data_IF_395467405279
#
_entry.id   IF_395467405279
#
_cell.length_a   1.000
_cell.length_b   1.000
_cell.length_c   1.000
_cell.angle_alpha   90.00
_cell.angle_beta   90.00
_cell.angle_gamma   90.00
#
_symmetry.space_group_name_H-M   'P 1'
#
loop_
_entity.id
_entity.type
_entity.pdbx_description
1 polymer ?
#
# COMPACT_ATOMS: atom_id res chain seq x y z
N UNK A 1 -12.56 9.09 -18.41
CA UNK A 1 -11.79 9.57 -16.81
C UNK A 1 -11.91 8.45 -16.17
N UNK A 2 -10.91 7.54 -15.56
CA UNK A 2 -11.18 6.52 -14.51
C UNK A 2 -10.84 6.86 -12.70
N UNK A 3 -11.50 6.85 -12.02
CA UNK A 3 -11.30 6.82 -10.68
C UNK A 3 -10.58 5.75 -10.08
N UNK A 4 -9.39 5.96 -9.19
CA UNK A 4 -8.66 5.22 -8.71
C UNK A 4 -8.82 5.57 -7.36
N UNK A 5 -8.52 4.63 -6.30
CA UNK A 5 -8.29 4.59 -4.90
C UNK A 5 -7.39 4.46 -4.43
N UNK A 6 -6.23 5.36 -3.60
CA UNK A 6 -5.14 5.05 -2.94
C UNK A 6 -4.87 4.63 -0.97
N UNK A 7 -4.78 3.91 -1.19
CA UNK A 7 -4.83 3.42 0.47
C UNK A 7 -3.46 3.60 1.32
N UNK A 8 -2.46 3.53 -0.03
CA UNK A 8 -0.92 3.07 0.48
C UNK A 8 -0.11 4.33 0.20
N UNK A 9 0.58 4.52 -0.47
CA UNK A 9 1.45 5.80 -1.16
C UNK A 9 0.97 6.91 -1.81
N UNK A 10 -0.08 6.24 -2.62
CA UNK A 10 -0.71 6.86 -3.35
C UNK A 10 -2.12 7.58 -2.56
N UNK A 11 -2.51 7.53 -1.25
CA UNK A 11 -2.86 8.03 0.03
C UNK A 11 -2.80 9.36 -0.47
N UNK A 12 -1.45 9.89 -0.72
CA UNK A 12 -0.71 11.24 -1.08
C UNK A 12 -0.96 11.55 -2.52
N UNK A 13 -1.06 13.03 -2.73
CA UNK A 13 -1.39 13.31 -4.14
C UNK A 13 -0.16 14.06 -4.00
N UNK A 14 0.95 14.19 -3.77
CA UNK A 14 2.41 13.86 -4.06
C UNK A 14 2.77 12.67 -4.83
N UNK A 15 2.58 11.72 -4.03
CA UNK A 15 2.70 10.29 -4.93
C UNK A 15 2.29 9.92 -5.76
N UNK A 16 0.96 10.57 -6.06
CA UNK A 16 -0.15 10.36 -7.09
C UNK A 16 -0.16 10.74 -7.86
N UNK A 17 0.70 12.12 -7.93
CA UNK A 17 1.15 13.14 -9.35
C UNK A 17 1.82 12.70 -9.61
N UNK A 18 3.46 12.40 -9.10
CA UNK A 18 4.51 11.73 -9.53
C UNK A 18 4.12 10.42 -9.84
N UNK A 19 3.32 9.66 -9.80
CA UNK A 19 2.75 8.63 -10.66
C UNK A 19 2.23 8.89 -12.07
N UNK A 20 1.44 9.37 -11.97
CA UNK A 20 0.48 10.10 -12.91
C UNK A 20 0.35 11.00 -13.46
N UNK A 21 1.55 11.98 -13.30
CA UNK A 21 1.63 13.23 -13.64
C UNK A 21 0.57 14.36 -13.93
N UNK A 22 0.45 15.45 -14.38
CA UNK A 22 -0.52 16.67 -14.43
C UNK A 22 -1.57 16.25 -14.92
N UNK A 23 -1.94 15.13 -15.44
CA UNK A 23 -3.43 14.86 -15.95
C UNK A 23 -3.89 14.49 -15.19
N UNK A 24 -3.62 13.86 -13.76
CA UNK A 24 -4.92 13.35 -12.44
C UNK A 24 -5.61 14.87 -12.13
N UNK A 25 -6.52 15.12 -12.04
CA UNK A 25 -7.84 15.29 -11.44
C UNK A 25 -8.49 15.34 -10.50
N UNK A 26 -9.05 15.85 -9.84
CA UNK A 26 -10.13 15.89 -9.03
C UNK A 26 -9.86 14.90 -7.35
N UNK A 27 -8.39 14.91 -7.28
CA UNK A 27 -7.93 14.61 -6.04
C UNK A 27 -8.67 14.91 -4.60
N UNK A 28 -9.26 14.09 -3.73
CA UNK A 28 -10.08 14.38 -2.91
C UNK A 28 -10.12 12.72 -1.70
N UNK A 29 -10.58 12.85 -0.55
CA UNK A 29 -10.27 12.09 0.34
C UNK A 29 -12.35 11.41 0.25
N UNK A 30 -12.29 9.87 0.54
CA UNK A 30 -13.25 8.93 0.43
C UNK A 30 -13.04 7.90 1.52
N UNK A 31 -13.89 7.22 1.92
CA UNK A 31 -14.11 5.95 2.65
C UNK A 31 -14.21 4.62 1.86
N UNK A 32 -13.63 3.28 1.97
CA UNK A 32 -14.11 2.10 1.72
C UNK A 32 -14.41 1.66 2.43
N UNK A 33 -15.40 0.91 2.90
CA UNK A 33 -16.00 -0.19 3.88
C UNK A 33 -15.84 -1.96 3.62
N UNK A 34 -15.96 -2.55 4.66
CA UNK A 34 -15.81 -4.01 4.95
C UNK A 34 -14.34 -4.28 4.16
N UNK A 35 -13.50 -3.67 4.12
CA UNK A 35 -12.16 -3.49 3.75
C UNK A 35 -11.01 -3.39 5.37
N UNK A 36 -9.68 -3.61 5.56
CA UNK A 36 -8.83 -3.42 6.41
C UNK A 36 -7.54 -3.11 5.73
N UNK A 37 -6.71 -2.40 5.60
CA UNK A 37 -5.11 -1.92 5.76
C UNK A 37 -4.33 -3.12 6.19
N UNK A 38 -3.47 -3.68 5.98
CA UNK A 38 -2.43 -4.88 6.44
C UNK A 38 -1.31 -4.50 5.56
N UNK A 39 0.18 -4.30 6.97
CA UNK A 39 1.34 -4.42 6.28
C UNK A 39 1.42 -6.47 6.09
N UNK A 40 1.14 -6.61 4.72
CA UNK A 40 1.93 -7.87 4.91
C UNK A 40 2.24 -8.36 3.09
N UNK A 41 2.10 -7.75 2.04
CA UNK A 41 3.32 -7.15 0.93
C UNK A 41 4.61 -7.08 1.20
N UNK A 42 5.13 -8.61 0.60
CA UNK A 42 6.71 -8.16 0.51
C UNK A 42 6.74 -7.69 -0.84
N UNK A 43 7.31 -6.21 -0.94
CA UNK A 43 7.64 -5.29 -2.18
C UNK A 43 9.01 -5.64 -2.60
N UNK A 44 8.93 -6.06 -3.98
CA UNK A 44 10.43 -6.33 -4.74
C UNK A 44 11.06 -5.06 -4.83
N UNK A 45 10.65 -3.70 -4.64
CA UNK A 45 11.45 -2.97 -4.57
C UNK A 45 12.45 -2.65 -3.37
N UNK A 46 11.68 -3.34 -1.85
CA UNK A 46 12.53 -3.14 -0.83
C UNK A 46 13.97 -3.98 -0.82
N UNK A 47 14.06 -4.90 -1.24
CA UNK A 47 14.59 -5.95 -1.73
C UNK A 47 15.93 -5.32 -2.45
N UNK A 48 15.51 -5.00 -3.75
CA UNK A 48 16.81 -3.99 -4.67
C UNK A 48 17.17 -2.92 -4.06
N UNK A 49 16.52 -2.40 -3.44
CA UNK A 49 16.87 -0.85 -2.24
C UNK A 49 17.40 -1.17 -1.51
N UNK A 50 17.48 -2.53 -0.79
CA UNK A 50 18.25 -2.68 0.16
C UNK A 50 17.59 -2.37 1.37
N UNK A 51 16.31 -1.94 1.58
CA UNK A 51 15.69 -1.42 2.75
C UNK A 51 14.64 -2.69 2.92
N UNK A 52 14.76 -3.92 2.93
CA UNK A 52 14.36 -4.77 3.46
C UNK A 52 15.03 -5.56 4.03
N UNK A 53 14.63 -6.12 5.80
CA UNK A 53 15.25 -6.57 6.90
C UNK A 53 14.79 -7.90 6.85
N UNK A 54 15.49 -9.07 6.23
CA UNK A 54 15.36 -10.63 6.48
C UNK A 54 15.47 -10.94 7.61
N UNK A 55 16.43 -10.42 8.50
CA UNK A 55 16.43 -10.93 10.03
C UNK A 55 15.03 -10.97 10.75
N UNK A 56 14.82 -9.28 11.12
CA UNK A 56 13.63 -8.68 11.35
C UNK A 56 12.18 -9.11 10.84
N UNK A 57 12.37 -9.48 9.94
CA UNK A 57 11.14 -9.54 8.83
C UNK A 57 10.29 -8.53 8.14
N UNK A 58 11.44 -7.02 8.20
CA UNK A 58 10.40 -5.67 8.11
C UNK A 58 10.92 -5.81 6.31
N UNK A 59 9.75 -6.63 6.07
CA UNK A 59 9.55 -6.59 4.49
C UNK A 59 8.60 -5.82 4.02
N UNK A 60 7.80 -5.58 4.70
CA UNK A 60 6.27 -5.35 4.61
C UNK A 60 5.90 -4.15 4.00
N UNK A 61 5.15 -4.17 2.95
CA UNK A 61 4.68 -2.77 1.90
C UNK A 61 3.04 -3.08 2.35
N UNK A 62 2.78 -2.51 2.08
CA UNK A 62 0.72 -2.36 2.69
C UNK A 62 0.06 -2.63 1.52
N UNK A 63 -0.97 -3.56 2.01
CA UNK A 63 -1.85 -4.22 1.00
C UNK A 63 -3.54 -4.24 1.75
N UNK A 64 -4.31 -4.67 1.19
CA UNK A 64 -6.05 -4.40 1.97
C UNK A 64 -6.86 -5.86 1.67
N UNK A 65 -7.73 -6.16 2.52
CA UNK A 65 -7.97 -7.44 2.64
C UNK A 65 -9.36 -7.00 3.03
N UNK A 66 -10.34 -7.98 2.19
CA UNK A 66 -11.85 -7.76 3.20
C UNK A 66 -11.89 -8.23 4.74
N UNK A 67 -12.41 -7.28 5.20
CA UNK A 67 -12.66 -7.19 6.88
C UNK A 67 -14.11 -6.48 6.93
N UNK A 68 -15.03 -7.54 7.28
CA UNK A 68 -16.55 -7.24 7.50
C UNK A 68 -16.54 -6.18 9.15
N UNK A 69 -17.42 -5.08 8.85
CA UNK A 69 -17.20 -3.82 9.19
C UNK A 69 -16.27 -2.87 9.76
N UNK A 70 -15.53 -3.50 8.95
CA UNK A 70 -13.85 -2.46 8.89
C UNK A 70 -14.27 -1.49 7.57
N UNK A 71 -13.36 -0.06 8.07
CA UNK A 71 -13.27 0.60 7.18
C UNK A 71 -12.47 1.79 7.57
N UNK A 72 -11.79 2.49 6.23
CA UNK A 72 -10.90 3.91 6.10
C UNK A 72 -10.62 4.72 5.14
N UNK A 73 -9.70 5.80 5.50
CA UNK A 73 -9.64 6.46 4.57
C UNK A 73 -8.64 6.25 3.41
N UNK A 74 -9.34 6.44 2.15
CA UNK A 74 -8.72 6.78 1.22
C UNK A 74 -8.94 7.73 0.29
N UNK A 75 -7.81 7.67 -0.31
CA UNK A 75 -7.62 8.97 -1.34
C UNK A 75 -8.80 8.50 -2.89
N UNK A 76 -9.32 9.45 -3.60
CA UNK A 76 -10.30 9.45 -4.94
C UNK A 76 -10.00 10.20 -5.86
N UNK A 77 -9.29 9.68 -6.88
CA UNK A 77 -8.25 10.60 -8.02
C UNK A 77 -8.85 10.39 -9.64
N UNK A 78 -8.40 11.19 -10.55
CA UNK A 78 -9.28 10.72 -11.77
C UNK A 78 -8.21 10.50 -12.69
N UNK A 79 -7.79 10.10 -13.69
CA UNK A 79 -6.50 9.49 -14.43
C UNK A 79 -7.47 9.21 -15.99
N UNK A 80 -6.85 9.98 -17.08
CA UNK A 80 -7.13 9.18 -18.23
C UNK A 80 -7.12 7.94 -18.73
N UNK A 81 -8.08 7.17 -19.39
CA UNK A 81 -8.04 6.29 -19.41
C UNK A 81 -6.86 5.07 -20.28
N UNK A 82 -6.09 5.94 -21.15
CA UNK A 82 -4.77 5.83 -21.45
C UNK A 82 -3.65 5.52 -20.38
N UNK A 83 -3.94 5.62 -19.64
CA UNK A 83 -3.15 5.67 -18.68
C UNK A 83 -3.50 4.38 -18.11
N UNK A 84 -4.41 4.06 -17.65
CA UNK A 84 -4.61 2.38 -17.11
C UNK A 84 -3.67 0.91 -18.00
N UNK A 85 -3.08 1.41 -18.90
CA UNK A 85 -2.17 0.13 -19.03
C UNK A 85 -1.11 0.21 -18.17
N UNK A 86 -0.40 1.57 -18.47
CA UNK A 86 0.86 1.92 -17.72
C UNK A 86 0.79 1.59 -15.95
N UNK A 87 -0.67 1.80 -15.68
CA UNK A 87 -0.85 1.57 -14.04
C UNK A 87 -0.99 0.05 -13.61
N UNK A 88 -1.98 -0.69 -14.93
CA UNK A 88 -1.88 -2.14 -14.72
C UNK A 88 -0.38 -2.62 -14.61
N UNK A 89 0.46 -2.22 -15.80
CA UNK A 89 2.04 -3.07 -15.39
C UNK A 89 2.50 -2.05 -14.09
N UNK A 90 2.52 -1.53 -13.45
CA UNK A 90 3.35 -0.67 -12.16
C UNK A 90 2.92 -1.54 -11.33
N UNK A 91 1.38 -1.47 -11.30
CA UNK A 91 0.93 -2.22 -9.45
C UNK A 91 1.11 -4.07 -10.44
N UNK A 92 1.24 -4.69 -11.18
CA UNK A 92 1.87 -6.15 -11.64
C UNK A 92 1.74 -6.58 -10.50
N UNK A 93 1.39 -7.06 -9.37
CA UNK A 93 1.24 -7.59 -8.06
C UNK A 93 -0.18 -7.50 -7.81
N UNK A 94 -0.46 -6.87 -8.15
CA UNK A 94 -2.16 -6.51 -7.61
C UNK A 94 -3.47 -6.80 -8.55
N UNK A 95 -4.22 -7.29 -8.76
CA UNK A 95 -5.69 -7.60 -9.01
C UNK A 95 -6.45 -6.35 -8.49
N UNK A 96 -6.50 -5.44 -10.02
CA UNK A 96 -7.78 -4.15 -10.12
C UNK A 96 -8.80 -4.21 -10.17
N UNK A 97 -9.74 -3.82 -9.54
CA UNK A 97 -11.05 -4.31 -9.14
C UNK A 97 -11.72 -2.73 -8.97
N UNK A 98 -13.44 -2.55 -9.41
CA UNK A 98 -14.20 -1.90 -8.77
C UNK A 98 -14.87 -1.79 -7.67
N UNK A 99 -14.39 -1.13 -6.66
CA UNK A 99 -14.48 -1.10 -5.27
C UNK A 99 -15.78 0.08 -4.99
N UNK A 100 -16.68 -0.31 -4.39
CA UNK A 100 -17.61 1.13 -3.34
C UNK A 100 -16.77 1.82 -2.64
N UNK A 101 -17.14 2.99 -2.54
CA UNK A 101 -16.59 3.57 -1.75
C UNK A 101 -17.33 5.60 -1.37
N UNK A 102 -17.60 5.94 -0.39
CA UNK A 102 -18.11 6.77 0.26
C UNK A 102 -17.38 8.27 0.53
N UNK A 103 -18.04 9.09 0.05
CA UNK A 103 -17.40 10.95 0.45
C UNK A 103 -18.67 11.40 1.63
N UNK A 104 -17.70 12.29 2.12
CA UNK A 104 -17.86 12.94 3.13
C UNK A 104 -19.65 13.17 3.36
N UNK A 105 -19.95 13.70 1.95
CA UNK A 105 -21.26 14.47 1.79
C UNK A 105 -22.43 13.19 1.79
N UNK A 106 -22.12 11.60 1.78
CA UNK A 106 -22.64 10.53 1.82
C UNK A 106 -22.67 10.18 0.14
N UNK A 107 -21.99 10.85 -0.77
CA UNK A 107 -22.04 10.45 -1.78
C UNK A 107 -21.31 9.23 -2.22
N UNK A 108 -21.74 8.27 -2.70
CA UNK A 108 -21.47 6.35 -2.98
C UNK A 108 -21.14 6.47 -4.84
N UNK A 109 -20.02 6.17 -4.72
CA UNK A 109 -19.58 5.67 -6.68
C UNK A 109 -18.45 4.82 -6.28
N UNK A 110 -18.07 4.09 -7.39
CA UNK A 110 -16.88 2.95 -7.92
C UNK A 110 -15.92 3.02 -8.12
N UNK A 111 -14.61 2.87 -8.18
CA UNK A 111 -13.59 3.09 -8.52
C UNK A 111 -12.44 2.23 -8.48
N UNK A 112 -10.94 2.03 -9.22
CA UNK A 112 -10.64 0.82 -9.52
C UNK A 112 -9.39 1.02 -7.90
N UNK A 113 -9.20 -0.16 -7.73
CA UNK A 113 -8.50 -0.28 -6.27
C UNK A 113 -7.72 -1.36 -6.74
N UNK A 114 -6.12 -1.48 -5.79
CA UNK A 114 -5.64 -2.42 -6.14
C UNK A 114 -6.12 -3.51 -4.66
N UNK A 115 -6.02 -4.64 -5.17
CA UNK A 115 -6.34 -5.65 -4.52
C UNK A 115 -5.36 -6.88 -4.51
N UNK A 116 -5.06 -7.49 -3.41
CA UNK A 116 -4.29 -8.83 -3.43
C UNK A 116 -4.72 -9.80 -4.23
N UNK A 117 -3.25 -10.54 -4.89
CA UNK A 117 -3.73 -11.56 -5.55
C UNK A 117 -3.05 -12.89 -4.81
N UNK A 118 -3.22 -13.97 -5.33
CA UNK A 118 -2.61 -14.99 -4.70
C UNK A 118 -1.27 -15.43 -5.85
N UNK A 119 -0.77 -16.41 -5.19
CA UNK A 119 0.94 -16.15 -5.89
C UNK A 119 0.54 -17.29 -7.23
N UNK A 120 0.02 -18.74 -7.38
CA UNK A 120 -0.29 -19.05 -8.11
C UNK A 120 -1.10 -18.31 -9.55
N UNK A 121 -2.28 -17.50 -9.18
CA UNK A 121 -2.54 -16.91 -10.12
C UNK A 121 -1.17 -15.41 -10.99
N UNK A 122 -0.40 -15.35 -9.36
CA UNK A 122 0.75 -14.14 -10.15
C UNK A 122 1.68 -14.79 -10.75
N UNK A 123 2.14 -15.88 -11.01
CA UNK A 123 3.28 -17.10 -11.85
C UNK A 123 2.36 -17.47 -13.05
N UNK A 124 0.86 -17.48 -12.88
CA UNK A 124 0.10 -17.57 -14.36
C UNK A 124 0.54 -16.59 -14.74
N UNK A 125 0.16 -15.36 -14.17
CA UNK A 125 0.30 -13.67 -15.16
C UNK A 125 1.85 -13.80 -15.70
N UNK A 126 2.65 -13.84 -14.61
CA UNK A 126 4.13 -13.19 -14.77
C UNK A 126 5.07 -14.27 -15.19
N UNK A 127 5.09 -15.39 -15.03
CA UNK A 127 5.50 -16.43 -15.17
C UNK A 127 6.80 -16.80 -14.10
N UNK A 128 7.07 -17.91 -14.04
CA UNK A 128 7.89 -18.03 -12.34
C UNK A 128 9.38 -17.64 -12.66
N UNK A 129 9.80 -17.02 -13.52
CA UNK A 129 11.06 -16.37 -13.51
C UNK A 129 10.61 -14.71 -13.02
N UNK A 130 9.49 -14.33 -13.16
CA UNK A 130 9.19 -13.01 -12.56
C UNK A 130 9.24 -12.99 -10.71
N UNK A 131 9.27 -13.67 -10.70
CA UNK A 131 8.82 -14.55 -9.03
C UNK A 131 10.26 -15.30 -8.58
N UNK A 132 11.01 -15.57 -9.43
CA UNK A 132 12.74 -16.04 -8.99
C UNK A 132 13.66 -14.81 -8.88
N UNK A 133 13.31 -14.08 -10.08
CA UNK A 133 14.32 -12.93 -9.84
C UNK A 133 14.08 -12.29 -8.81
N UNK A 134 12.55 -11.91 -8.39
CA UNK A 134 12.23 -10.89 -7.49
C UNK A 134 11.72 -11.44 -6.23
N UNK A 135 11.97 -12.45 -5.75
CA UNK A 135 11.44 -13.00 -4.64
C UNK A 135 12.46 -14.32 -4.09
N UNK A 136 12.61 -14.95 -4.84
CA UNK A 136 12.88 -16.56 -4.35
C UNK A 136 14.49 -16.31 -4.09
N UNK A 137 15.14 -15.46 -5.31
CA UNK A 137 16.67 -15.17 -4.62
C UNK A 137 16.91 -14.46 -3.96
N UNK A 138 15.86 -13.91 -3.01
CA UNK A 138 16.13 -12.93 -1.71
C UNK A 138 15.25 -14.19 -0.52
N UNK A 139 15.19 -15.43 -0.82
CA UNK A 139 14.92 -16.90 0.20
C UNK A 139 13.45 -16.35 0.78
N UNK A 140 12.74 -15.81 -0.26
CA UNK A 140 11.16 -15.77 -0.24
C UNK A 140 10.03 -17.09 -0.80
N UNK A 141 9.31 -17.73 -0.23
CA UNK A 141 9.00 -19.08 -1.20
C UNK A 141 7.27 -18.51 -1.26
N UNK A 142 6.91 -17.05 -1.21
CA UNK A 142 5.29 -16.36 -1.13
C UNK A 142 5.83 -14.92 -1.53
N UNK A 143 4.84 -14.00 -2.24
CA UNK A 143 4.57 -13.19 -2.05
C UNK A 143 3.25 -12.57 -1.28
N UNK A 144 2.25 -13.78 -1.37
CA UNK A 144 0.84 -13.21 -1.28
C UNK A 144 0.90 -14.62 0.05
N UNK A 145 -0.38 -14.16 0.97
CA UNK A 145 -0.97 -15.74 1.67
C UNK A 145 -0.02 -15.31 2.86
N UNK A 146 0.71 -14.26 3.24
CA UNK A 146 1.37 -14.23 4.93
C UNK A 146 0.35 -14.01 6.12
N UNK A 147 -0.18 -14.99 6.19
CA UNK A 147 -0.68 -15.36 7.50
C UNK A 147 -0.09 -14.30 9.26
N UNK A 148 -1.11 -14.57 9.78
CA UNK A 148 -1.26 -13.71 11.48
C UNK A 148 0.15 -14.18 12.24
N UNK A 149 0.45 -15.26 11.83
CA UNK A 149 1.52 -16.50 12.59
C UNK A 149 2.99 -16.13 11.56
N UNK A 150 2.89 -15.46 10.77
CA UNK A 150 3.75 -14.98 9.77
C UNK A 150 5.02 -14.40 10.15
N UNK A 151 4.52 -13.35 11.02
CA UNK A 151 5.55 -12.18 12.13
C UNK A 151 6.24 -11.60 11.51
N UNK A 152 5.67 -11.34 9.67
CA UNK A 152 6.17 -10.32 8.73
C UNK A 152 5.35 -8.85 9.44
N UNK A 153 6.75 -7.77 9.30
CA UNK A 153 6.40 -6.48 10.08
C UNK A 153 6.52 -5.70 9.05
N UNK A 154 6.30 -4.34 9.14
CA UNK A 154 6.30 -3.47 7.95
C UNK A 154 7.35 -3.36 7.48
N UNK A 155 7.99 -2.66 6.20
CA UNK A 155 9.61 -2.14 6.15
C UNK A 155 9.99 -0.80 6.82
N UNK A 156 10.56 -0.43 7.58
CA UNK A 156 10.40 0.55 7.99
C UNK A 156 10.27 2.28 7.18
N UNK A 157 11.26 2.23 6.26
CA UNK A 157 11.38 3.21 5.12
C UNK A 157 10.27 3.65 4.80
N UNK A 158 9.20 2.34 4.51
CA UNK A 158 8.16 2.34 3.57
C UNK A 158 6.82 2.85 4.73
N UNK A 159 6.62 2.02 5.90
CA UNK A 159 6.13 2.26 7.02
C UNK A 159 6.11 4.32 7.24
N UNK A 160 7.21 4.71 7.68
CA UNK A 160 7.69 6.34 7.74
C UNK A 160 7.38 6.80 6.76
N UNK A 161 7.43 6.90 5.56
CA UNK A 161 7.17 7.62 4.31
C UNK A 161 5.32 7.27 4.62
N UNK A 162 4.63 6.68 4.60
CA UNK A 162 2.91 6.40 4.91
C UNK A 162 2.53 7.51 5.73
N UNK A 163 3.46 7.29 6.94
CA UNK A 163 3.22 8.27 8.54
C UNK A 163 3.31 9.97 7.86
N UNK A 164 4.43 9.98 7.18
CA UNK A 164 4.80 11.61 6.53
C UNK A 164 3.58 11.79 5.78
N UNK A 165 3.34 11.10 5.01
CA UNK A 165 2.20 11.67 4.13
C UNK A 165 1.25 11.87 4.57
N UNK A 166 0.19 10.77 5.26
CA UNK A 166 -0.99 11.12 5.57
C UNK A 166 -1.00 11.84 7.29
N UNK A 167 0.53 12.16 7.57
CA UNK A 167 0.47 13.52 8.61
C UNK A 167 0.16 14.94 7.90
N UNK A 168 0.57 15.13 6.70
CA UNK A 168 0.60 16.66 5.23
C UNK A 168 -1.18 16.39 4.81
N UNK A 169 -2.12 15.51 5.33
CA UNK A 169 -3.18 15.46 5.32
C UNK A 169 -4.18 16.03 6.30
N UNK A 170 -3.59 15.58 7.35
CA UNK A 170 -4.18 16.32 8.62
C UNK A 170 -4.35 15.15 9.69
N UNK A 171 -4.92 16.00 10.73
CA UNK A 171 -4.72 14.45 12.27
C UNK A 171 -6.18 13.80 12.04
N UNK A 172 -6.72 14.35 11.40
CA UNK A 172 -8.09 12.85 10.83
C UNK A 172 -7.71 12.09 10.51
N UNK A 173 -6.37 11.98 9.24
CA UNK A 173 -6.16 11.18 8.30
C UNK A 173 -5.59 9.94 8.89
N UNK A 174 -4.56 11.09 9.55
CA UNK A 174 -3.11 10.06 10.31
C UNK A 174 -4.03 9.25 11.48
N UNK A 175 -4.64 9.91 12.09
CA UNK A 175 -5.39 9.11 13.17
C UNK A 175 -6.48 7.84 12.27
N UNK A 176 -6.81 8.02 11.43
CA UNK A 176 -7.65 6.95 10.77
C UNK A 176 -7.06 6.11 10.53
N UNK A 177 -5.40 6.26 9.62
CA UNK A 177 -4.39 5.67 9.36
C UNK A 177 -3.71 4.61 10.14
N UNK A 178 -2.94 5.17 11.28
CA UNK A 178 -2.78 4.58 12.43
C UNK A 178 -3.48 3.70 13.34
N UNK A 179 -5.06 3.69 13.39
CA UNK A 179 -5.83 3.30 14.19
C UNK A 179 -6.54 1.91 12.64
N UNK A 180 -6.30 2.52 12.04
CA UNK A 180 -7.59 1.12 10.75
C UNK A 180 -6.48 0.89 9.96
N UNK A 181 -5.08 0.47 9.67
CA UNK A 181 -4.28 -0.69 9.46
C UNK A 181 -3.66 -0.95 10.20
N UNK A 182 -3.05 -2.27 10.19
CA UNK A 182 -2.47 -3.41 11.27
C UNK A 182 -1.19 -4.26 10.77
N UNK A 183 -0.69 -4.65 11.47
CA UNK A 183 0.74 -5.30 11.18
C UNK A 183 0.06 -6.52 10.72
N UNK A 184 0.95 -7.62 10.18
CA UNK A 184 0.76 -9.06 9.00
C UNK A 184 -0.06 -9.85 10.06
N UNK A 185 -0.44 -9.70 11.53
CA UNK A 185 -0.77 -9.96 12.65
C UNK A 185 -2.51 -10.23 12.78
N UNK A 186 -2.88 -8.80 11.86
CA UNK A 186 -4.16 -8.01 11.66
C UNK A 186 -4.71 -7.99 12.88
N UNK A 187 -4.00 -7.91 14.33
CA UNK A 187 -4.79 -7.82 15.51
C UNK A 187 -4.19 -6.16 15.97
N UNK A 188 -2.44 -6.02 15.82
CA UNK A 188 -1.75 -5.21 16.27
C UNK A 188 -1.75 -3.55 15.21
N UNK A 189 -2.99 -2.79 15.87
CA UNK A 189 -2.94 -1.17 14.97
C UNK A 189 -1.54 -1.27 15.10
N UNK A 190 -0.93 0.04 13.62
CA UNK A 190 0.00 0.47 13.49
C UNK A 190 0.47 1.55 14.55
N UNK A 191 -0.33 2.64 15.47
CA UNK A 191 -0.46 3.32 16.54
C UNK A 191 -0.07 2.66 17.43
N UNK A 192 0.11 1.15 17.93
CA UNK A 192 0.72 0.70 19.00
C UNK A 192 1.36 -0.02 18.60
N UNK A 193 2.46 -0.59 17.57
CA UNK A 193 3.69 -0.75 17.23
C UNK A 193 4.41 0.65 16.78
N UNK A 194 3.91 1.74 16.21
CA UNK A 194 4.56 3.07 16.69
C UNK A 194 5.41 3.57 18.09
N UNK A 195 4.16 3.08 18.43
CA UNK A 195 4.58 3.76 20.50
C UNK A 195 5.51 2.64 20.79
N UNK A 196 5.34 1.56 20.54
CA UNK A 196 6.24 0.59 21.01
C UNK A 196 7.92 0.53 20.08
N UNK A 197 7.81 1.01 18.53
CA UNK A 197 8.97 1.33 17.68
C UNK A 197 8.78 3.22 17.54
N UNK A 198 9.21 3.90 18.25
CA UNK A 198 9.20 5.27 17.84
C UNK A 198 10.49 5.62 16.72
N UNK A 199 11.89 4.91 17.11
CA UNK A 199 12.49 4.94 15.97
C UNK A 199 12.83 4.26 14.60
N UNK A 200 10.90 4.28 14.61
CA UNK A 200 10.81 4.49 12.94
C UNK A 200 10.62 4.82 12.53
N UNK A 201 10.45 6.52 12.95
CA UNK A 201 10.64 7.94 12.26
C UNK A 201 12.19 7.90 12.08
N UNK A 202 12.73 7.29 12.76
CA UNK A 202 14.39 7.80 12.05
C UNK A 202 15.07 6.80 10.95
N UNK A 203 13.98 6.28 10.39
CA UNK A 203 14.67 5.62 8.84
C UNK A 203 14.64 6.75 8.16
N UNK A 204 15.75 6.43 6.93
CA UNK A 204 15.81 7.68 5.88
C UNK A 204 16.11 6.54 4.98
N UNK A 205 15.27 7.17 3.64
CA UNK A 205 15.11 6.07 2.30
C UNK A 205 16.63 6.65 1.80
N UNK A 206 16.93 5.30 1.02
CA UNK A 206 18.27 5.48 0.23
C UNK A 206 18.23 6.61 -0.99
N UNK A 207 19.30 7.41 -1.15
CA UNK A 207 19.52 8.22 -2.14
C UNK A 207 18.44 7.89 -3.49
N UNK A 208 18.60 6.17 -3.82
CA UNK A 208 17.72 6.08 -4.81
C UNK A 208 16.24 6.51 -4.52
N UNK A 209 15.65 6.29 -3.36
CA UNK A 209 14.37 6.50 -2.97
C UNK A 209 13.98 8.05 -2.32
N UNK A 210 14.70 8.89 -2.07
CA UNK A 210 14.55 10.29 -1.72
C UNK A 210 13.34 11.10 -2.30
N UNK A 211 12.96 10.97 -3.30
CA UNK A 211 12.04 11.39 -4.35
C UNK A 211 10.63 10.87 -3.99
N UNK A 212 10.44 9.51 -4.33
CA UNK A 212 9.88 8.50 -3.39
C UNK A 212 9.05 8.16 -2.14
N UNK A 213 10.40 8.17 -0.86
CA UNK A 213 9.59 7.78 0.14
C UNK A 213 10.48 9.10 1.52
N UNK A 214 10.51 9.72 1.10
CA UNK A 214 10.18 11.18 1.87
C UNK A 214 9.03 11.69 2.54
N UNK A 215 7.71 11.56 2.55
CA UNK A 215 6.70 11.85 2.76
C UNK A 215 6.40 13.05 1.94
#
# INVERSE_FOLDING_TARGET
>A
MVKILGYGSLLSEVSARSTFGESLRNFRLGRVKNYRRVFALPGSIFFREKIANMATKEIAGLCVEPSDGSEFIVSVFEVPEDQLPAFHKREALFTIRSVPFEESNGTTDTALMCLPWNDDDLIASRGQTFFDERYAVHGLDKVWGWGPESGILPCRVYLRHCILSVQKLGQDVHEDFVSNTFLGDRRTPIKDYLAEFPDIMNAVPPPSLVNRYSG
#
